data_IF_413483179785
#
_entry.id   IF_413483179785
#
_cell.length_a   1.000
_cell.length_b   1.000
_cell.length_c   1.000
_cell.angle_alpha   90.00
_cell.angle_beta   90.00
_cell.angle_gamma   90.00
#
_symmetry.space_group_name_H-M   'P 1'
#
loop_
_entity.id
_entity.type
_entity.pdbx_description
1 polymer ?
#
# COMPACT_ATOMS: atom_id res chain seq x y z
N UNK A 1 13.91 -22.64 16.37
CA UNK A 1 15.06 -21.69 17.05
C UNK A 1 16.35 -21.66 16.10
N UNK A 2 17.02 -23.37 16.42
CA UNK A 2 18.74 -23.25 16.09
C UNK A 2 18.12 -23.01 14.62
N UNK A 3 17.27 -23.94 13.84
CA UNK A 3 17.47 -23.98 12.56
C UNK A 3 17.41 -22.74 11.67
N UNK A 4 16.59 -21.85 12.02
CA UNK A 4 16.67 -20.05 11.84
C UNK A 4 17.54 -19.67 12.04
N UNK A 5 18.30 -19.88 12.96
CA UNK A 5 19.84 -19.21 13.26
C UNK A 5 20.89 -19.64 12.38
N UNK A 6 20.85 -20.52 12.33
CA UNK A 6 22.10 -21.57 11.58
C UNK A 6 21.29 -21.53 9.84
N UNK A 7 20.27 -21.45 9.44
CA UNK A 7 19.83 -20.96 7.84
C UNK A 7 20.20 -19.61 7.47
N UNK A 8 20.08 -18.03 8.96
CA UNK A 8 20.28 -17.06 8.58
C UNK A 8 22.24 -16.79 8.35
N UNK A 9 23.01 -17.91 9.47
CA UNK A 9 24.28 -17.81 9.23
C UNK A 9 24.45 -18.48 7.84
N UNK A 10 23.92 -19.61 7.07
CA UNK A 10 24.23 -20.10 6.23
C UNK A 10 23.72 -18.96 5.09
N UNK A 11 23.04 -17.85 5.03
CA UNK A 11 22.65 -16.76 3.82
C UNK A 11 21.36 -17.42 3.07
N UNK A 12 20.56 -18.42 3.99
CA UNK A 12 19.52 -19.12 2.77
C UNK A 12 18.69 -17.91 3.28
N UNK A 13 17.53 -17.68 2.46
CA UNK A 13 16.41 -16.82 2.38
C UNK A 13 15.32 -16.85 1.87
N UNK A 14 13.86 -16.66 1.79
CA UNK A 14 12.68 -17.75 1.55
C UNK A 14 12.81 -17.35 0.30
N UNK A 15 13.32 -16.45 -0.41
CA UNK A 15 12.56 -15.68 -2.30
C UNK A 15 13.97 -16.68 -3.02
N UNK A 16 14.63 -17.40 -2.16
CA UNK A 16 15.93 -17.45 -2.65
C UNK A 16 15.95 -19.16 -2.98
N UNK A 17 14.73 -20.09 -2.33
CA UNK A 17 14.90 -21.45 -2.27
C UNK A 17 12.96 -21.94 -2.65
N UNK A 18 12.56 -20.63 -2.77
CA UNK A 18 10.91 -21.12 -2.78
C UNK A 18 10.88 -21.35 -4.16
N UNK A 19 10.19 -22.75 -4.37
CA UNK A 19 9.62 -22.97 -5.53
C UNK A 19 8.64 -22.70 -6.12
N UNK A 20 8.53 -22.43 -7.45
CA UNK A 20 7.57 -21.26 -8.03
C UNK A 20 6.18 -22.34 -8.22
N UNK A 21 5.61 -22.86 -7.12
CA UNK A 21 4.40 -23.36 -6.86
C UNK A 21 3.44 -22.77 -5.76
N UNK A 22 2.33 -22.07 -6.19
CA UNK A 22 1.71 -21.40 -4.87
C UNK A 22 0.57 -22.47 -4.59
N UNK A 23 0.52 -23.71 -5.15
CA UNK A 23 -0.46 -24.39 -5.12
C UNK A 23 0.01 -25.44 -3.88
N UNK A 24 1.20 -26.02 -4.60
CA UNK A 24 2.03 -26.75 -2.81
C UNK A 24 2.33 -26.28 -1.44
N UNK A 25 2.45 -24.93 -2.20
CA UNK A 25 2.93 -24.34 -0.60
C UNK A 25 1.96 -23.49 0.10
N UNK A 26 0.72 -23.66 -0.54
CA UNK A 26 -0.71 -23.32 -0.12
C UNK A 26 -1.07 -24.43 0.64
N UNK A 27 -1.21 -25.99 0.31
CA UNK A 27 -1.18 -27.25 0.58
C UNK A 27 -0.11 -27.70 2.25
N UNK A 28 0.95 -27.58 2.34
CA UNK A 28 1.63 -27.45 2.81
C UNK A 28 1.79 -26.26 4.44
N UNK A 29 0.85 -25.26 3.94
CA UNK A 29 0.86 -24.29 5.14
C UNK A 29 -0.76 -24.76 5.60
N UNK A 30 -2.06 -25.14 4.78
CA UNK A 30 -2.75 -26.10 5.36
C UNK A 30 -2.62 -26.93 6.50
N UNK A 31 -1.77 -28.29 6.02
CA UNK A 31 -1.64 -29.42 6.69
C UNK A 31 -1.04 -28.09 8.18
N UNK A 32 -0.32 -27.67 7.54
CA UNK A 32 0.98 -27.38 8.86
C UNK A 32 -0.50 -26.35 9.83
N UNK A 33 -1.56 -25.77 9.56
CA UNK A 33 -2.99 -25.18 10.21
C UNK A 33 -3.25 -26.10 10.78
N UNK A 34 -3.56 -27.59 10.23
CA UNK A 34 -4.31 -28.19 10.61
C UNK A 34 -3.64 -28.59 12.14
N UNK A 35 -2.12 -29.33 12.20
CA UNK A 35 -1.66 -29.39 13.20
C UNK A 35 -1.72 -28.60 14.61
N UNK A 36 -1.82 -27.24 14.10
CA UNK A 36 -1.94 -25.94 15.12
C UNK A 36 -3.30 -25.94 15.83
N UNK A 37 -4.33 -26.84 15.05
CA UNK A 37 -5.92 -26.65 15.56
C UNK A 37 -5.84 -27.63 16.90
N UNK A 38 -5.60 -29.05 16.13
CA UNK A 38 -5.83 -30.36 16.79
C UNK A 38 -5.09 -30.11 18.39
N UNK A 39 -3.93 -29.48 18.85
CA UNK A 39 -3.65 -28.92 19.49
C UNK A 39 -2.89 -30.39 19.91
N UNK A 40 -1.92 -31.19 18.42
CA UNK A 40 -1.59 -32.33 18.70
C UNK A 40 0.13 -32.25 19.48
N UNK A 41 0.78 -31.48 19.85
CA UNK A 41 2.01 -31.30 20.07
C UNK A 41 2.03 -30.65 21.41
N UNK A 42 2.91 -31.91 22.03
CA UNK A 42 3.23 -32.21 23.68
C UNK A 42 4.41 -30.42 24.50
N UNK A 43 4.17 -29.95 23.60
CA UNK A 43 5.04 -28.73 24.24
C UNK A 43 4.88 -27.69 23.19
N UNK A 44 4.11 -26.64 23.76
CA UNK A 44 4.14 -25.27 22.79
C UNK A 44 5.31 -24.75 22.27
N UNK A 45 5.41 -24.40 20.50
CA UNK A 45 6.17 -24.16 20.28
C UNK A 45 5.93 -22.54 20.00
N UNK A 46 7.25 -21.73 19.87
CA UNK A 46 7.31 -20.40 20.23
C UNK A 46 8.21 -19.81 18.97
N UNK A 47 7.61 -18.80 18.77
CA UNK A 47 8.54 -17.97 17.72
C UNK A 47 9.09 -16.65 18.44
N UNK A 48 10.11 -16.40 17.97
CA UNK A 48 10.74 -15.76 18.86
C UNK A 48 11.36 -14.30 17.86
N UNK A 49 10.40 -13.19 18.00
CA UNK A 49 10.70 -11.79 17.43
C UNK A 49 12.19 -11.49 17.98
N UNK A 50 12.46 -10.31 17.28
CA UNK A 50 14.19 -9.72 17.51
C UNK A 50 13.95 -8.78 18.37
N UNK A 51 12.39 -8.36 18.59
CA UNK A 51 12.45 -7.85 20.30
C UNK A 51 12.63 -8.69 21.98
N UNK A 52 12.64 -9.99 21.37
CA UNK A 52 13.26 -10.96 22.26
C UNK A 52 11.74 -11.56 22.86
N UNK A 53 10.36 -10.61 22.59
CA UNK A 53 9.09 -11.20 22.95
C UNK A 53 8.96 -12.71 22.16
N UNK A 54 8.21 -13.26 22.74
CA UNK A 54 7.91 -14.62 22.38
C UNK A 54 6.47 -14.66 21.53
N UNK A 55 6.12 -15.11 20.45
CA UNK A 55 4.81 -15.47 20.10
C UNK A 55 4.76 -17.60 20.19
N UNK A 56 4.04 -17.35 21.03
CA UNK A 56 3.06 -18.93 20.89
C UNK A 56 2.72 -19.82 19.66
N UNK A 57 3.04 -20.42 18.87
CA UNK A 57 2.65 -20.43 17.50
C UNK A 57 1.42 -21.96 17.99
N UNK A 58 -0.07 -21.06 17.76
CA UNK A 58 -1.39 -21.87 17.60
C UNK A 58 -2.25 -21.22 16.66
N UNK A 59 -3.37 -21.77 16.80
CA UNK A 59 -3.99 -21.28 15.45
C UNK A 59 -5.01 -20.17 15.90
N UNK A 60 -5.36 -19.48 17.08
CA UNK A 60 -5.61 -18.57 17.66
C UNK A 60 -4.53 -16.78 16.84
N UNK A 61 -3.44 -17.56 17.03
CA UNK A 61 -1.88 -16.61 16.44
C UNK A 61 -1.72 -16.62 15.17
N UNK A 62 -2.46 -17.36 14.44
CA UNK A 62 -2.00 -17.68 12.63
C UNK A 62 -3.55 -17.33 12.39
N UNK A 63 -3.51 -16.72 11.03
CA UNK A 63 -4.45 -16.50 10.05
C UNK A 63 -3.43 -16.47 8.53
N UNK A 64 -4.63 -16.75 7.68
CA UNK A 64 -4.35 -17.12 5.81
C UNK A 64 -4.73 -15.84 5.61
N UNK A 65 -3.73 -15.04 4.60
CA UNK A 65 -4.26 -13.86 3.94
C UNK A 65 -3.83 -14.02 2.13
N UNK A 66 -5.01 -13.68 1.82
CA UNK A 66 -4.46 -14.02 0.01
C UNK A 66 -3.66 -12.84 -0.12
N UNK A 67 -3.00 -13.42 -0.97
CA UNK A 67 -1.78 -12.67 -1.87
C UNK A 67 -2.39 -11.58 -3.21
N UNK A 68 -3.08 -12.54 -3.70
CA UNK A 68 -4.15 -11.61 -5.03
C UNK A 68 -5.50 -11.37 -4.20
N UNK A 69 -5.62 -10.20 -4.66
CA UNK A 69 -7.09 -9.90 -4.72
C UNK A 69 -8.11 -10.57 -5.44
N UNK A 70 -7.89 -10.89 -7.39
CA UNK A 70 -8.14 -11.91 -8.25
C UNK A 70 -8.21 -13.36 -7.92
N UNK A 71 -7.65 -13.65 -6.95
CA UNK A 71 -7.07 -14.88 -7.24
C UNK A 71 -6.87 -15.33 -5.63
N UNK A 72 -7.93 -15.33 -4.82
CA UNK A 72 -8.11 -15.68 -3.63
C UNK A 72 -7.65 -17.28 -2.94
N UNK A 73 -7.90 -17.96 -3.74
CA UNK A 73 -7.04 -19.48 -3.38
C UNK A 73 -5.26 -19.04 -3.24
N UNK A 74 -5.18 -18.20 -3.68
CA UNK A 74 -3.54 -18.36 -3.20
C UNK A 74 -3.44 -17.27 -1.93
N UNK A 75 -3.36 -18.03 -1.21
CA UNK A 75 -2.72 -17.62 0.60
C UNK A 75 -2.00 -17.56 1.41
N UNK A 76 -1.46 -17.22 2.04
CA UNK A 76 -0.07 -17.39 2.88
C UNK A 76 -0.60 -17.72 4.45
N UNK A 77 0.00 -18.56 5.05
CA UNK A 77 0.30 -18.48 6.50
C UNK A 77 0.90 -17.74 7.12
N UNK A 78 0.34 -16.67 7.89
CA UNK A 78 0.59 -15.45 8.65
C UNK A 78 0.94 -15.72 10.33
N UNK A 79 1.54 -14.92 10.76
CA UNK A 79 1.43 -14.76 12.38
C UNK A 79 1.33 -13.66 12.69
N UNK A 80 0.39 -13.66 13.52
CA UNK A 80 0.02 -12.11 14.15
C UNK A 80 0.13 -12.20 15.60
N UNK A 81 0.86 -10.92 15.97
CA UNK A 81 1.05 -10.29 17.53
C UNK A 81 -0.37 -10.77 18.38
N UNK A 82 0.06 -11.49 18.88
CA UNK A 82 -0.91 -11.97 20.14
C UNK A 82 -1.89 -10.94 20.59
N UNK A 83 -0.81 -9.31 20.98
CA UNK A 83 -1.30 -8.24 21.70
C UNK A 83 -2.06 -7.01 20.49
N UNK A 84 -1.71 -7.48 19.41
CA UNK A 84 -2.06 -6.53 18.04
C UNK A 84 -2.33 -7.60 16.63
N UNK A 85 -3.64 -8.28 16.92
CA UNK A 85 -3.60 -9.25 15.60
C UNK A 85 -3.69 -8.56 14.25
N UNK A 86 -3.38 -7.21 14.66
CA UNK A 86 -3.63 -6.86 12.74
C UNK A 86 -1.61 -6.76 12.13
N UNK A 87 -0.70 -6.85 13.26
CA UNK A 87 0.50 -6.80 13.03
C UNK A 87 0.94 -8.14 12.53
N UNK A 88 1.37 -8.73 11.28
CA UNK A 88 2.00 -9.41 10.80
C UNK A 88 3.33 -9.87 11.10
N UNK A 89 3.72 -10.70 11.95
CA UNK A 89 5.32 -10.67 12.26
C UNK A 89 5.90 -11.60 12.10
N UNK A 90 5.72 -12.97 11.17
CA UNK A 90 6.17 -13.78 10.55
C UNK A 90 5.39 -14.47 9.59
N UNK A 91 6.04 -15.46 8.60
CA UNK A 91 5.10 -15.72 7.07
C UNK A 91 5.28 -17.51 7.59
N UNK A 92 4.42 -18.16 7.15
CA UNK A 92 5.19 -19.99 6.82
C UNK A 92 5.40 -20.09 5.52
N UNK A 93 6.53 -20.14 5.39
CA UNK A 93 7.06 -20.61 3.68
C UNK A 93 8.07 -22.15 4.02
N UNK A 94 7.90 -23.06 3.31
CA UNK A 94 8.96 -24.08 3.34
C UNK A 94 9.35 -24.57 4.23
N UNK A 95 8.33 -25.17 4.94
CA UNK A 95 8.26 -26.23 6.36
C UNK A 95 8.60 -25.16 7.30
N UNK A 96 8.78 -23.68 7.19
CA UNK A 96 9.42 -22.90 8.44
C UNK A 96 8.53 -21.51 8.96
N UNK A 97 8.67 -20.89 9.66
CA UNK A 97 8.76 -19.54 10.16
C UNK A 97 9.45 -18.39 9.46
N UNK A 98 9.46 -18.06 9.03
CA UNK A 98 10.22 -16.37 8.43
C UNK A 98 9.83 -15.68 9.54
N UNK A 99 10.61 -14.81 9.56
CA UNK A 99 10.36 -13.32 10.40
C UNK A 99 10.04 -12.50 9.20
N UNK A 100 9.25 -11.17 8.91
CA UNK A 100 9.07 -10.61 8.20
C UNK A 100 9.97 -9.57 7.66
N UNK A 101 11.06 -9.04 8.08
CA UNK A 101 12.68 -8.66 7.44
C UNK A 101 13.45 -9.72 7.18
N UNK A 102 13.52 -10.87 7.48
CA UNK A 102 14.12 -12.24 6.52
C UNK A 102 13.29 -12.37 5.33
N UNK A 103 12.23 -12.70 5.58
CA UNK A 103 11.37 -12.89 3.84
C UNK A 103 11.75 -11.86 2.83
N UNK A 104 12.10 -10.68 3.29
CA UNK A 104 12.87 -9.57 2.50
C UNK A 104 14.20 -9.16 2.24
N UNK A 105 14.99 -10.52 2.82
CA UNK A 105 16.62 -10.96 2.52
C UNK A 105 16.64 -11.92 1.29
N UNK A 106 17.58 -11.44 0.41
CA UNK A 106 18.08 -12.47 -0.44
C UNK A 106 20.01 -12.55 0.05
N UNK A 107 20.43 -13.56 -0.39
CA UNK A 107 21.41 -13.66 -0.49
C UNK A 107 22.44 -13.83 -2.33
N UNK A 108 21.39 -13.95 -3.19
CA UNK A 108 22.05 -14.14 -4.24
C UNK A 108 22.30 -12.70 -4.85
N UNK A 109 23.47 -12.68 -5.19
CA UNK A 109 24.48 -11.28 -5.76
C UNK A 109 23.26 -10.73 -6.65
N UNK A 110 23.11 -11.57 -7.77
CA UNK A 110 22.20 -11.26 -9.09
C UNK A 110 20.86 -9.77 -8.73
N UNK A 111 20.38 -10.28 -7.34
CA UNK A 111 18.98 -9.96 -7.02
C UNK A 111 19.42 -8.36 -6.50
N UNK A 112 20.20 -7.33 -7.43
CA UNK A 112 20.26 -5.98 -6.93
C UNK A 112 19.64 -4.83 -8.00
N UNK A 113 19.26 -4.09 -7.82
CA UNK A 113 18.84 -2.71 -9.01
C UNK A 113 17.21 -3.11 -8.62
N UNK A 114 16.94 -2.71 -9.79
CA UNK A 114 15.17 -2.67 -9.97
C UNK A 114 14.74 -4.27 -10.58
N UNK A 115 14.10 -5.20 -10.26
CA UNK A 115 13.94 -6.62 -10.36
C UNK A 115 12.41 -6.47 -10.91
N UNK A 116 12.18 -7.03 -12.54
CA UNK A 116 10.89 -7.50 -12.52
C UNK A 116 10.19 -8.85 -11.32
N UNK A 117 9.28 -8.49 -11.00
CA UNK A 117 8.52 -9.77 -10.28
C UNK A 117 8.39 -11.42 -11.44
N UNK A 118 8.75 -12.12 -10.45
CA UNK A 118 8.58 -12.93 -11.74
C UNK A 118 8.18 -14.45 -10.93
N UNK A 119 8.77 -14.49 -10.22
CA UNK A 119 8.24 -15.77 -9.30
C UNK A 119 6.99 -15.43 -8.16
N UNK A 120 6.85 -16.90 -7.63
CA UNK A 120 5.62 -16.31 -6.04
C UNK A 120 6.26 -16.11 -4.90
N UNK A 121 7.55 -16.57 -4.64
CA UNK A 121 8.35 -15.65 -3.66
C UNK A 121 8.50 -14.51 -3.79
N UNK A 122 8.98 -13.63 -4.83
CA UNK A 122 9.24 -12.43 -4.89
C UNK A 122 7.24 -11.59 -5.23
N UNK A 123 6.82 -12.05 -5.71
CA UNK A 123 4.89 -11.97 -5.61
C UNK A 123 4.73 -11.77 -3.74
N UNK A 124 5.05 -12.61 -2.48
CA UNK A 124 5.30 -12.50 -1.28
C UNK A 124 5.70 -11.71 -0.62
N UNK A 125 7.24 -11.18 -1.24
CA UNK A 125 8.08 -10.03 -0.92
C UNK A 125 7.11 -8.81 -1.28
N UNK A 126 6.60 -8.77 -2.22
CA UNK A 126 5.68 -7.22 -2.90
C UNK A 126 4.66 -7.04 -1.91
N UNK A 127 3.65 -8.23 -1.59
CA UNK A 127 3.24 -8.35 -0.88
C UNK A 127 3.22 -7.94 0.65
N UNK A 128 4.58 -8.30 1.22
CA UNK A 128 4.85 -7.78 2.47
C UNK A 128 5.35 -6.09 2.21
N UNK A 129 6.03 -6.48 1.59
CA UNK A 129 6.35 -4.13 1.63
C UNK A 129 4.91 -3.68 1.55
N UNK A 130 4.14 -4.14 0.32
CA UNK A 130 2.73 -3.52 -0.02
C UNK A 130 2.22 -3.39 1.58
N UNK A 131 1.56 -4.61 2.24
CA UNK A 131 0.49 -4.33 2.76
C UNK A 131 0.99 -4.92 4.47
N UNK A 132 1.83 -5.04 4.87
CA UNK A 132 2.85 -5.13 6.02
C UNK A 132 3.38 -3.95 6.42
N UNK A 133 4.64 -3.41 5.81
CA UNK A 133 5.72 -2.66 5.64
C UNK A 133 5.39 -1.41 5.92
N UNK A 134 4.86 -1.11 4.61
CA UNK A 134 4.04 0.36 4.07
C UNK A 134 3.27 0.65 4.84
N UNK A 135 1.94 -0.68 4.80
CA UNK A 135 0.53 -0.54 5.58
C UNK A 135 0.13 -0.68 6.92
N UNK A 136 1.03 -0.96 7.26
CA UNK A 136 1.14 -1.11 9.04
C UNK A 136 2.25 -0.72 9.53
N UNK A 137 3.11 -0.75 9.28
CA UNK A 137 4.67 -0.18 9.84
C UNK A 137 5.26 0.99 9.45
N UNK A 138 4.98 1.44 8.62
CA UNK A 138 5.66 2.67 8.00
C UNK A 138 5.18 3.79 7.54
N UNK A 139 3.31 3.27 7.52
CA UNK A 139 2.61 4.21 6.51
C UNK A 139 2.24 5.34 7.76
N UNK A 140 1.60 6.25 7.58
CA UNK A 140 1.29 7.73 8.62
C UNK A 140 -0.22 7.45 8.96
N UNK A 141 -0.88 6.93 9.67
CA UNK A 141 -1.76 6.12 9.38
C UNK A 141 -3.18 7.59 10.06
N UNK A 142 -2.63 8.72 10.15
CA UNK A 142 -3.32 9.84 10.37
C UNK A 142 -3.39 10.05 8.51
N UNK A 143 -3.29 9.60 8.11
CA UNK A 143 -3.50 9.50 6.23
C UNK A 143 -4.46 8.67 6.10
N UNK A 144 -5.32 9.07 6.09
CA UNK A 144 -6.47 7.81 6.06
C UNK A 144 -6.48 7.47 4.22
N UNK A 145 -6.62 8.59 3.95
CA UNK A 145 -6.08 8.96 1.72
C UNK A 145 -5.16 8.02 1.22
N UNK A 146 -4.37 7.29 1.62
CA UNK A 146 -2.79 6.56 1.35
C UNK A 146 -2.84 5.19 1.42
N UNK A 147 -4.28 4.42 1.68
CA UNK A 147 -3.38 2.65 2.00
C UNK A 147 -3.50 1.97 0.23
N UNK A 148 -2.45 1.16 0.30
CA UNK A 148 -1.81 0.25 -1.48
C UNK A 148 -3.28 -1.00 -0.78
N UNK A 149 -4.08 -1.31 -1.69
CA UNK A 149 -4.78 -2.65 -1.57
C UNK A 149 -3.20 -3.88 -2.25
N UNK A 150 -3.42 -5.19 -2.15
CA UNK A 150 -2.55 -5.88 -2.44
C UNK A 150 -2.89 -5.80 -4.52
N UNK A 151 -2.15 -6.10 -4.63
CA UNK A 151 -1.86 -6.03 -6.36
C UNK A 151 -2.56 -7.38 -6.94
N UNK A 152 -2.90 -7.72 -7.75
CA UNK A 152 -3.63 -8.70 -8.97
C UNK A 152 -2.34 -9.16 -9.38
N UNK A 153 -2.58 -10.71 -9.71
CA UNK A 153 -1.72 -11.18 -10.05
C UNK A 153 -1.57 -10.86 -11.42
N UNK A 154 -2.21 -10.07 -12.47
CA UNK A 154 -1.73 -9.90 -13.55
C UNK A 154 -0.74 -8.33 -13.69
N UNK A 155 -1.08 -7.66 -12.51
CA UNK A 155 -0.14 -6.48 -12.38
C UNK A 155 0.84 -6.33 -12.26
N UNK A 156 2.00 -5.95 -13.48
CA UNK A 156 2.76 -6.04 -13.37
C UNK A 156 3.57 -4.92 -12.38
N UNK A 157 5.17 -5.25 -12.08
CA UNK A 157 5.86 -4.81 -10.57
C UNK A 157 7.07 -5.10 -10.66
N UNK A 158 8.15 -4.35 -10.34
CA UNK A 158 9.26 -3.99 -9.98
C UNK A 158 9.49 -4.49 -8.28
N UNK A 159 10.48 -4.77 -7.83
CA UNK A 159 11.31 -4.65 -6.47
C UNK A 159 12.41 -4.36 -6.50
N UNK A 160 12.60 -3.13 -5.55
CA UNK A 160 14.36 -2.26 -5.80
C UNK A 160 14.61 -3.40 -4.52
N UNK A 161 15.94 -3.98 -5.00
CA UNK A 161 16.90 -5.34 -3.86
C UNK A 161 18.00 -3.64 -3.87
N UNK A 162 18.63 -4.19 -2.43
CA UNK A 162 19.48 -2.98 -2.37
C UNK A 162 20.24 -3.99 -0.92
N UNK A 163 21.81 -4.48 -1.27
CA UNK A 163 22.66 -4.67 -0.42
C UNK A 163 21.97 -5.82 0.48
N UNK A 164 21.44 -7.10 -0.65
CA UNK A 164 20.90 -7.80 0.07
C UNK A 164 19.55 -7.59 0.59
N UNK A 165 18.53 -6.67 0.30
CA UNK A 165 17.45 -6.37 0.87
C UNK A 165 16.40 -5.94 -0.27
N UNK A 166 15.38 -6.58 -0.10
CA UNK A 166 14.14 -5.79 -0.67
C UNK A 166 13.85 -4.39 -0.07
N UNK A 167 14.22 -3.37 -0.82
CA UNK A 167 13.54 -1.93 -0.25
C UNK A 167 12.73 -0.90 -0.51
N UNK A 168 12.06 -1.50 -1.64
CA UNK A 168 11.01 -0.30 -1.93
C UNK A 168 10.54 -1.44 -3.19
N UNK A 169 9.02 -0.76 -3.70
CA UNK A 169 8.82 -1.63 -4.90
C UNK A 169 7.88 -0.21 -5.88
N UNK A 170 7.67 -0.32 -7.01
CA UNK A 170 6.88 0.08 -7.75
C UNK A 170 5.98 -0.56 -9.09
N UNK A 171 4.56 -0.82 -9.06
CA UNK A 171 3.28 -1.36 -10.04
C UNK A 171 2.90 -0.37 -10.90
N UNK A 172 2.48 -0.91 -12.20
CA UNK A 172 2.48 -0.26 -13.35
C UNK A 172 1.01 -0.86 -13.61
N UNK A 173 -0.01 -0.33 -14.23
CA UNK A 173 -1.37 -0.34 -15.01
C UNK A 173 -0.70 -0.65 -15.95
N UNK A 174 -0.89 -1.92 -16.77
CA UNK A 174 -0.59 -1.64 -18.72
C UNK A 174 -2.03 -0.90 -19.75
N UNK A 175 -1.37 -0.29 -20.50
CA UNK A 175 -2.31 0.04 -21.54
C UNK A 175 -3.02 -0.90 -21.81
N UNK A 176 -4.38 -1.02 -22.03
CA UNK A 176 -5.09 -1.90 -21.95
C UNK A 176 -5.71 -2.72 -21.16
N UNK A 177 -4.74 -2.79 -19.93
CA UNK A 177 -5.79 -3.68 -18.89
C UNK A 177 -6.75 -2.75 -18.06
N UNK A 178 -7.93 -3.74 -17.64
CA UNK A 178 -8.85 -3.71 -16.79
C UNK A 178 -8.83 -2.53 -15.65
N UNK A 179 -9.57 -1.51 -16.07
CA UNK A 179 -9.54 -0.35 -14.65
C UNK A 179 -10.71 -1.28 -13.78
N UNK A 180 -10.09 -1.87 -12.67
CA UNK A 180 -10.44 -2.63 -11.51
C UNK A 180 -11.89 -3.56 -11.95
N UNK A 181 -12.87 -3.75 -11.02
CA UNK A 181 -13.77 -5.18 -11.21
C UNK A 181 -15.04 -4.59 -11.20
N UNK A 182 -15.42 -4.80 -12.94
CA UNK A 182 -16.51 -4.33 -13.08
C UNK A 182 -16.81 -3.43 -13.44
N UNK A 183 -16.04 -2.23 -14.07
CA UNK A 183 -16.83 -1.06 -15.32
C UNK A 183 -16.51 -1.66 -16.23
N UNK A 184 -15.75 -2.49 -16.72
CA UNK A 184 -15.35 -3.17 -18.63
C UNK A 184 -14.26 -2.03 -19.21
N UNK A 185 -13.84 -0.75 -18.43
CA UNK A 185 -13.01 0.25 -18.97
C UNK A 185 -11.76 -0.11 -18.94
N UNK A 186 -10.96 -0.10 -19.91
CA UNK A 186 -9.40 -0.25 -19.97
C UNK A 186 -8.57 0.90 -19.70
N UNK A 187 -7.30 0.75 -18.60
CA UNK A 187 -6.28 2.02 -18.66
C UNK A 187 -5.99 2.67 -20.21
N UNK A 188 -6.02 3.93 -20.73
CA UNK A 188 -5.92 4.39 -22.00
C UNK A 188 -4.25 4.32 -22.25
N UNK A 189 -2.93 4.64 -21.33
CA UNK A 189 -2.28 4.78 -20.80
C UNK A 189 -1.63 4.05 -20.06
N UNK A 190 -0.39 3.50 -20.36
CA UNK A 190 0.92 2.85 -19.14
C UNK A 190 0.42 4.09 -17.99
N UNK A 191 0.24 3.67 -17.02
CA UNK A 191 0.33 4.15 -15.12
C UNK A 191 1.03 3.75 -14.18
N UNK A 192 2.03 4.97 -13.75
CA UNK A 192 2.89 3.98 -12.49
C UNK A 192 1.81 4.40 -11.50
N UNK A 193 1.59 3.03 -10.73
CA UNK A 193 0.80 2.93 -10.29
C UNK A 193 0.40 3.47 -8.78
N UNK A 194 1.33 2.22 -7.72
CA UNK A 194 1.70 1.96 -6.34
C UNK A 194 3.39 2.67 -6.46
N UNK A 195 3.84 3.13 -5.79
CA UNK A 195 5.40 3.04 -5.39
C UNK A 195 5.38 3.76 -3.84
N UNK A 196 6.60 2.97 -3.27
CA UNK A 196 6.52 2.73 -1.68
C UNK A 196 8.45 2.49 -1.93
N UNK A 197 9.16 3.55 -1.04
CA UNK A 197 10.46 3.17 -0.67
C UNK A 197 10.29 2.89 0.68
N UNK A 198 11.03 2.21 1.39
CA UNK A 198 10.85 2.09 2.70
C UNK A 198 11.73 2.99 3.81
N UNK A 199 11.68 3.87 4.23
CA UNK A 199 12.11 4.76 5.56
C UNK A 199 13.68 5.29 5.77
N UNK A 200 13.85 4.11 5.95
CA UNK A 200 15.32 4.36 6.41
C UNK A 200 16.28 4.24 4.68
N UNK A 201 15.76 3.90 4.04
CA UNK A 201 16.41 3.96 2.22
C UNK A 201 15.81 4.93 1.67
N UNK A 202 14.99 6.35 2.12
CA UNK A 202 14.41 7.23 1.96
C UNK A 202 15.35 8.24 1.59
N UNK A 203 15.38 9.42 0.95
CA UNK A 203 16.57 10.65 0.45
C UNK A 203 17.34 9.91 -0.43
N UNK A 204 17.83 8.88 -1.27
CA UNK A 204 18.75 8.43 -1.93
C UNK A 204 18.87 8.57 -3.16
N UNK A 205 17.95 8.84 -3.55
CA UNK A 205 17.35 9.28 -5.19
C UNK A 205 16.56 7.78 -5.56
N UNK A 206 16.18 6.90 -4.74
CA UNK A 206 15.90 5.56 -5.28
C UNK A 206 14.48 6.04 -6.12
N UNK A 207 13.18 6.80 -5.49
CA UNK A 207 12.20 7.27 -6.40
C UNK A 207 12.52 7.70 -7.58
N UNK A 208 13.31 8.68 -7.99
CA UNK A 208 13.66 9.23 -8.97
C UNK A 208 13.89 8.56 -9.70
N UNK A 209 15.10 6.69 -9.19
CA UNK A 209 15.00 5.95 -10.05
C UNK A 209 14.22 4.86 -10.65
N UNK A 210 13.24 4.87 -9.89
CA UNK A 210 12.17 4.04 -10.19
C UNK A 210 10.99 4.67 -11.13
N UNK A 211 10.92 6.02 -11.36
CA UNK A 211 10.03 6.91 -12.20
C UNK A 211 10.94 7.07 -13.37
N UNK A 212 12.57 7.40 -13.41
CA UNK A 212 12.78 7.44 -14.60
C UNK A 212 12.77 5.48 -15.02
N UNK A 213 13.42 4.97 -14.64
CA UNK A 213 12.84 3.48 -15.12
C UNK A 213 11.67 2.65 -15.74
N UNK A 214 10.47 3.61 -15.16
CA UNK A 214 8.96 3.53 -15.69
C UNK A 214 8.87 3.99 -17.01
N UNK A 215 9.46 5.77 -17.00
CA UNK A 215 9.81 6.10 -18.45
C UNK A 215 10.84 5.33 -19.35
N UNK A 216 11.32 5.32 -19.33
CA UNK A 216 12.68 4.31 -19.97
C UNK A 216 11.58 3.36 -20.94
N UNK A 217 11.20 2.39 -19.90
CA UNK A 217 10.33 1.13 -20.20
C UNK A 217 9.03 0.88 -21.73
N UNK A 218 8.55 2.41 -21.04
CA UNK A 218 7.50 3.32 -21.73
C UNK A 218 8.07 4.09 -22.74
N UNK A 219 9.13 4.36 -23.45
CA UNK A 219 9.87 5.33 -24.00
C UNK A 219 8.86 5.68 -25.21
N UNK A 220 8.41 4.31 -26.01
CA UNK A 220 7.29 4.91 -27.28
C UNK A 220 5.85 5.41 -27.02
N UNK A 221 5.80 5.33 -26.06
CA UNK A 221 4.14 6.34 -25.22
C UNK A 221 4.37 7.54 -25.34
N UNK A 222 3.08 8.75 -26.13
CA UNK A 222 3.51 9.46 -25.97
C UNK A 222 2.40 10.28 -24.82
N UNK A 223 2.22 9.39 -24.21
CA UNK A 223 1.21 10.08 -23.03
C UNK A 223 1.64 8.58 -21.67
N UNK A 224 2.00 9.37 -20.55
CA UNK A 224 2.69 8.41 -18.78
C UNK A 224 1.30 9.03 -18.05
N UNK A 225 1.15 7.65 -17.32
CA UNK A 225 0.40 8.46 -16.31
C UNK A 225 1.30 7.83 -14.48
N UNK A 226 1.01 8.92 -14.01
CA UNK A 226 1.15 8.54 -11.98
C UNK A 226 -0.26 8.60 -11.81
N UNK A 227 -0.50 7.57 -10.96
CA UNK A 227 -2.12 7.38 -10.61
C UNK A 227 -1.93 8.75 -9.82
N UNK A 228 -3.49 8.79 -10.09
CA UNK A 228 -4.12 9.68 -8.55
C UNK A 228 -4.49 9.02 -7.45
N UNK A 229 -4.24 9.71 -6.17
CA UNK A 229 -3.65 10.64 -5.80
C UNK A 229 -2.38 10.68 -5.52
N UNK A 230 -1.92 11.70 -5.97
CA UNK A 230 -0.42 11.85 -6.26
C UNK A 230 0.24 12.28 -4.64
N UNK A 231 0.67 11.46 -3.65
CA UNK A 231 1.39 12.14 -2.69
C UNK A 231 2.52 13.24 -2.57
N UNK A 232 2.32 13.85 -1.44
CA UNK A 232 3.29 15.05 -1.64
C UNK A 232 5.12 14.71 -1.87
N UNK A 233 5.03 13.78 -1.64
CA UNK A 233 6.48 12.56 -1.31
C UNK A 233 7.17 12.45 -3.05
N UNK A 234 5.35 12.14 -3.94
CA UNK A 234 6.41 11.47 -4.96
C UNK A 234 5.83 12.81 -5.84
N UNK A 235 5.19 13.84 -5.61
CA UNK A 235 5.47 15.12 -6.23
C UNK A 235 6.38 15.33 -6.19
N UNK A 236 7.29 15.82 -5.21
CA UNK A 236 9.06 16.14 -4.44
C UNK A 236 9.60 15.70 -5.84
N UNK A 237 9.65 13.80 -5.93
CA UNK A 237 10.24 13.09 -7.12
C UNK A 237 9.54 13.90 -8.49
N UNK A 238 8.56 13.85 -9.09
CA UNK A 238 8.42 14.55 -9.98
C UNK A 238 9.05 15.78 -10.64
N UNK A 239 8.44 16.56 -9.60
CA UNK A 239 9.34 18.12 -9.55
C UNK A 239 10.99 17.58 -9.96
N UNK A 240 11.79 17.09 -9.78
CA UNK A 240 13.38 16.66 -9.90
C UNK A 240 13.17 16.48 -11.26
N UNK A 241 12.33 15.01 -11.55
CA UNK A 241 12.39 14.24 -12.71
C UNK A 241 12.67 15.61 -13.58
N UNK A 242 10.71 15.86 -13.79
CA UNK A 242 10.65 16.80 -14.87
C UNK A 242 11.86 18.47 -15.60
N UNK A 243 12.27 18.85 -14.29
CA UNK A 243 13.52 19.57 -13.82
C UNK A 243 14.58 19.03 -15.12
N UNK A 244 14.79 18.24 -14.71
CA UNK A 244 16.08 17.75 -15.17
C UNK A 244 15.79 16.89 -16.72
N UNK A 245 14.65 16.36 -17.16
CA UNK A 245 14.42 16.23 -18.26
C UNK A 245 12.83 16.69 -18.77
N UNK A 246 13.30 18.02 -19.62
CA UNK A 246 12.61 18.78 -20.05
C UNK A 246 11.51 18.08 -21.29
N UNK A 247 12.22 16.94 -21.95
CA UNK A 247 11.32 16.48 -23.15
C UNK A 247 10.20 15.48 -22.01
N UNK A 248 10.05 15.01 -20.61
CA UNK A 248 8.71 14.03 -20.12
C UNK A 248 8.10 14.86 -19.78
N UNK A 249 8.41 16.40 -20.03
CA UNK A 249 6.64 17.39 -19.53
C UNK A 249 5.51 17.31 -19.84
N UNK A 250 5.64 17.17 -21.53
CA UNK A 250 4.67 16.82 -22.14
C UNK A 250 3.94 15.97 -21.46
N UNK A 251 4.76 14.38 -21.44
CA UNK A 251 4.59 13.10 -21.39
C UNK A 251 3.67 12.75 -19.99
N UNK A 252 4.22 13.37 -19.20
CA UNK A 252 3.84 12.69 -17.52
C UNK A 252 2.57 13.31 -16.91
N UNK A 253 1.74 12.70 -16.65
CA UNK A 253 -0.09 13.28 -16.35
C UNK A 253 -0.20 12.31 -15.12
N UNK A 254 -0.96 13.12 -14.21
CA UNK A 254 -1.55 12.40 -13.00
C UNK A 254 -2.54 12.18 -13.71
N UNK A 255 -3.15 10.55 -13.05
CA UNK A 255 -4.41 9.80 -14.09
C UNK A 255 -4.97 9.10 -12.49
N UNK A 256 -6.28 10.00 -13.23
CA UNK A 256 -7.73 8.75 -12.34
C UNK A 256 -7.96 8.04 -13.78
N UNK A 257 -8.61 6.51 -13.49
CA UNK A 257 -8.63 5.64 -14.47
C UNK A 257 -9.92 5.82 -15.17
N UNK A 258 -10.10 5.83 -16.40
CA UNK A 258 -9.10 4.84 -17.39
C UNK A 258 -8.26 5.62 -17.70
N UNK A 259 -7.88 7.01 -17.38
CA UNK A 259 -7.31 7.86 -17.88
C UNK A 259 -7.75 8.79 -19.49
N UNK A 260 -8.85 8.91 -19.86
CA UNK A 260 -9.11 9.28 -20.58
C UNK A 260 -8.70 11.15 -20.53
N UNK A 261 -8.95 11.83 -21.45
CA UNK A 261 -8.19 13.09 -21.42
C UNK A 261 -8.50 14.05 -20.69
N UNK A 262 -10.11 13.86 -20.25
CA UNK A 262 -10.56 14.64 -19.12
C UNK A 262 -9.94 14.26 -17.89
N UNK A 263 -9.26 13.40 -17.85
CA UNK A 263 -9.34 12.27 -16.57
C UNK A 263 -7.47 12.45 -16.57
N UNK A 264 -6.71 13.23 -16.88
CA UNK A 264 -5.48 13.71 -17.09
C UNK A 264 -5.25 15.01 -16.47
N UNK A 265 -3.87 15.25 -15.64
CA UNK A 265 -3.70 16.48 -14.89
C UNK A 265 -2.18 16.51 -15.25
N UNK A 266 -1.87 17.68 -15.66
CA UNK A 266 -0.26 17.89 -16.58
C UNK A 266 0.11 18.05 -14.92
N UNK A 267 1.55 17.42 -14.57
CA UNK A 267 2.04 17.51 -13.30
C UNK A 267 2.97 18.13 -13.20
N UNK A 268 3.66 18.62 -15.02
CA UNK A 268 4.27 19.60 -14.90
C UNK A 268 3.86 21.17 -14.75
N UNK A 269 2.80 21.11 -15.25
CA UNK A 269 1.34 22.69 -14.67
C UNK A 269 1.32 22.33 -13.41
N UNK A 270 1.25 21.63 -12.60
CA UNK A 270 0.81 21.60 -11.66
C UNK A 270 1.79 21.95 -10.47
N UNK A 271 2.80 21.33 -10.75
CA UNK A 271 4.13 21.68 -10.18
C UNK A 271 4.74 23.27 -9.93
N UNK A 272 4.85 23.89 -11.65
CA UNK A 272 4.92 25.40 -11.65
C UNK A 272 3.64 26.16 -10.71
N UNK A 273 2.98 26.00 -10.93
CA UNK A 273 1.39 26.35 -10.11
C UNK A 273 2.07 26.24 -8.08
N UNK A 274 2.26 25.31 -8.27
CA UNK A 274 2.71 25.17 -6.65
C UNK A 274 4.03 25.92 -6.44
N UNK A 275 4.94 26.21 -7.42
CA UNK A 275 5.81 26.72 -7.36
C UNK A 275 5.58 28.78 -6.98
N UNK A 276 4.63 29.00 -7.80
CA UNK A 276 4.56 30.38 -8.09
C UNK A 276 3.65 31.17 -6.96
N UNK A 277 3.24 30.17 -6.20
CA UNK A 277 2.26 30.44 -5.02
C UNK A 277 3.39 30.27 -3.43
N UNK A 278 4.51 30.35 -4.07
CA UNK A 278 5.79 30.41 -3.00
C UNK A 278 7.08 31.35 -3.63
N UNK A 279 6.74 32.21 -3.71
CA UNK A 279 7.37 33.03 -3.66
C UNK A 279 8.09 33.95 -2.21
N UNK A 280 9.51 33.96 -2.50
CA UNK A 280 10.79 33.69 -1.53
C UNK A 280 9.80 34.76 -0.27
N UNK A 281 9.77 34.60 1.04
CA UNK A 281 10.11 35.64 2.00
C UNK A 281 11.73 35.37 2.55
N UNK A 282 12.08 36.42 1.20
CA UNK A 282 13.46 37.07 1.58
C UNK A 282 13.88 37.79 2.76
N UNK A 283 14.61 37.24 3.68
CA UNK A 283 15.50 37.82 4.70
C UNK A 283 16.33 38.82 4.33
N UNK A 284 16.27 40.21 4.61
CA UNK A 284 17.06 40.99 4.47
C UNK A 284 16.71 42.59 4.45
N UNK A 285 16.56 42.86 5.85
CA UNK A 285 16.75 44.37 6.07
C UNK A 285 17.72 45.25 5.32
N UNK A 286 17.34 45.92 4.04
CA UNK A 286 18.18 47.09 3.13
C UNK A 286 17.98 48.36 4.73
N UNK A 287 18.64 48.23 5.83
CA UNK A 287 18.69 49.46 6.58
C UNK A 287 19.94 50.12 5.62
N UNK A 288 19.22 51.52 5.17
CA UNK A 288 20.27 52.54 4.23
C UNK A 288 20.82 53.25 5.84
N UNK A 289 22.30 52.72 5.65
CA UNK A 289 23.34 53.54 5.90
C UNK A 289 22.91 55.07 5.80
N UNK A 290 22.21 56.11 6.73
CA UNK A 290 22.12 57.34 6.88
C UNK A 290 23.00 58.04 8.03
N UNK A 291 24.42 58.26 7.43
CA UNK A 291 25.24 58.99 8.31
C UNK A 291 24.42 60.56 8.88
N UNK A 292 24.77 60.37 10.66
CA UNK A 292 24.31 61.46 11.19
C UNK A 292 24.57 61.90 12.24
N UNK A 293 25.66 62.75 12.25
CA UNK A 293 26.63 63.02 13.98
C UNK A 293 25.35 63.15 14.84
N UNK A 294 25.78 62.92 16.29
CA UNK A 294 25.41 63.58 17.49
C UNK A 294 26.28 62.94 18.76
N UNK A 295 26.87 63.72 19.67
CA UNK A 295 27.61 63.38 20.70
C UNK A 295 26.98 62.82 21.94
N UNK A 296 28.31 61.81 22.43
CA UNK A 296 28.35 61.86 23.89
C UNK A 296 26.99 61.36 24.96
N UNK A 297 27.35 60.28 25.91
CA UNK A 297 28.57 60.01 26.94
C UNK A 297 28.64 59.00 27.06
N UNK A 298 29.52 58.81 28.52
CA UNK A 298 29.63 57.08 29.23
C UNK A 298 28.81 57.22 30.70
N UNK A 299 28.27 55.82 30.12
CA UNK A 299 29.20 55.35 31.62
C UNK A 299 28.72 53.73 31.87
N UNK A 300 29.52 53.18 32.97
CA UNK A 300 29.25 52.01 33.67
C UNK A 300 28.36 50.64 33.68
N UNK A 301 28.88 49.19 33.66
CA UNK A 301 28.65 48.50 34.84
C UNK A 301 27.46 47.25 34.93
N UNK A 302 27.87 46.34 35.01
CA UNK A 302 27.07 45.55 35.07
C UNK A 302 26.12 44.33 36.36
N UNK A 303 25.07 43.74 36.47
CA UNK A 303 24.90 43.10 37.23
C UNK A 303 23.80 42.21 36.56
N UNK A 304 24.25 40.72 37.40
CA UNK A 304 23.47 39.67 37.08
C UNK A 304 22.17 39.71 38.48
N UNK A 305 21.04 38.97 38.21
CA UNK A 305 20.28 38.57 39.13
C UNK A 305 19.20 37.34 38.98
N UNK A 306 19.44 36.06 40.11
CA UNK A 306 18.87 35.28 40.13
C UNK A 306 17.40 35.40 40.15
N UNK A 307 16.12 34.49 40.05
CA UNK A 307 15.13 33.90 41.31
C UNK A 307 14.11 34.86 40.54
N UNK A 308 13.08 33.85 40.30
CA UNK A 308 11.97 33.01 41.49
C UNK A 308 11.00 32.24 40.05
N UNK A 309 10.60 31.52 41.04
CA UNK A 309 9.58 30.83 40.43
C UNK A 309 8.21 31.59 41.20
N UNK A 310 7.12 31.28 40.66
CA UNK A 310 5.34 31.34 40.44
C UNK A 310 4.57 30.88 39.88
N UNK A 311 4.19 30.08 40.30
CA UNK A 311 3.05 29.40 39.88
C UNK A 311 1.49 29.98 40.48
N UNK A 312 0.57 30.13 39.23
CA UNK A 312 -1.26 30.19 39.59
C UNK A 312 -1.60 29.59 38.28
N UNK A 313 -2.57 29.06 38.19
CA UNK A 313 -3.53 28.46 37.42
C UNK A 313 -4.50 29.72 37.78
N UNK A 314 -5.50 29.25 36.53
CA UNK A 314 -6.91 29.62 36.29
C UNK A 314 -7.37 29.16 35.18
N UNK A 315 -8.13 28.00 34.85
CA UNK A 315 -9.92 27.50 34.80
C UNK A 315 -10.66 28.35 33.80
N UNK A 316 -11.02 28.18 32.82
CA UNK A 316 -12.23 28.16 32.31
C UNK A 316 -12.72 29.49 31.39
N UNK A 317 -14.00 28.90 29.87
CA UNK A 317 -14.47 29.96 29.60
C UNK A 317 -14.72 29.37 28.38
N UNK A 318 -15.54 29.06 27.48
CA UNK A 318 -16.47 28.63 26.46
C UNK A 318 -16.69 30.27 25.91
N UNK A 319 -17.00 30.31 24.70
CA UNK A 319 -17.74 29.62 23.14
C UNK A 319 -18.05 30.97 22.73
N UNK A 320 -18.55 30.06 21.54
CA UNK A 320 -19.24 30.82 20.65
C UNK A 320 -18.83 30.64 18.95
N UNK A 321 -19.86 29.76 18.16
CA UNK A 321 -20.39 29.54 16.66
C UNK A 321 -20.80 30.35 16.23
N UNK A 322 -20.49 30.21 14.67
CA UNK A 322 -21.40 31.12 13.59
C UNK A 322 -21.60 30.38 12.95
N UNK A 323 -22.26 29.48 12.65
CA UNK A 323 -23.50 28.89 10.97
C UNK A 323 -23.38 29.67 10.02
N UNK A 324 -23.48 29.37 8.58
CA UNK A 324 -24.47 29.70 7.72
C UNK A 324 -24.33 28.77 6.63
N UNK A 325 -24.82 27.80 6.34
CA UNK A 325 -25.60 27.06 5.78
C UNK A 325 -25.39 27.29 3.97
N UNK A 326 -25.33 25.61 3.24
CA UNK A 326 -26.00 25.30 2.71
C UNK A 326 -25.79 25.66 0.53
N UNK A 327 -25.72 24.59 -0.23
CA UNK A 327 -26.37 23.86 -1.35
C UNK A 327 -25.94 22.54 -1.25
N UNK A 328 -26.91 21.56 -1.97
CA UNK A 328 -26.65 20.30 -2.15
C UNK A 328 -26.12 20.37 -3.48
N UNK A 329 -25.66 18.64 -3.50
CA UNK A 329 -25.69 18.41 -5.19
C UNK A 329 -24.83 16.87 -5.06
N UNK A 330 -25.08 15.67 -4.40
CA UNK A 330 -24.75 14.48 -4.91
C UNK A 330 -23.94 13.86 -6.01
N UNK A 331 -23.28 13.35 -5.25
CA UNK A 331 -22.11 12.16 -5.97
C UNK A 331 -21.30 11.31 -5.23
N UNK A 332 -21.48 10.90 -3.57
CA UNK A 332 -20.51 10.36 -3.17
C UNK A 332 -20.61 8.99 -3.55
N UNK A 333 -19.76 8.29 -3.36
CA UNK A 333 -19.60 6.75 -3.57
C UNK A 333 -19.64 6.06 -2.40
N UNK A 334 -19.99 4.89 -2.17
CA UNK A 334 -20.95 4.35 -0.88
C UNK A 334 -19.46 3.74 -0.46
N UNK A 335 -20.02 3.41 1.24
CA UNK A 335 -18.68 3.14 1.89
C UNK A 335 -18.69 1.55 1.37
N UNK A 336 -17.51 1.63 1.23
CA UNK A 336 -16.72 -0.11 0.48
C UNK A 336 -16.20 -0.71 2.09
N UNK A 337 -17.28 -1.84 2.35
CA UNK A 337 -17.05 -2.66 3.10
C UNK A 337 -15.99 -3.86 3.66
N UNK A 338 -15.01 -3.46 5.16
CA UNK A 338 -14.95 -4.62 6.11
C UNK A 338 -14.18 -5.31 5.39
N UNK A 339 -12.73 -5.10 5.27
CA UNK A 339 -11.40 -5.96 5.22
C UNK A 339 -11.34 -6.76 6.41
N UNK A 340 -10.96 -8.02 6.65
CA UNK A 340 -10.45 -8.88 7.82
C UNK A 340 -11.52 -8.68 9.21
N UNK A 341 -12.40 -10.35 9.04
CA UNK A 341 -12.93 -11.13 9.79
C UNK A 341 -12.48 -12.32 10.00
N UNK A 342 -11.69 -13.31 10.36
CA UNK A 342 -12.04 -14.44 10.02
C UNK A 342 -13.08 -15.53 9.79
N UNK A 343 -13.18 -16.17 8.51
CA UNK A 343 -14.23 -16.96 7.90
C UNK A 343 -13.69 -18.03 8.87
N UNK A 344 -14.27 -18.88 9.97
CA UNK A 344 -14.41 -20.49 10.23
C UNK A 344 -14.88 -21.00 9.16
N UNK A 345 -14.63 -22.58 8.76
CA UNK A 345 -15.19 -23.21 7.77
C UNK A 345 -16.01 -24.56 8.37
N UNK A 346 -17.51 -24.42 8.30
CA UNK A 346 -18.10 -25.38 7.79
C UNK A 346 -19.35 -25.16 9.28
N UNK A 347 -20.71 -24.79 8.54
CA UNK A 347 -21.72 -25.07 8.26
C UNK A 347 -22.82 -25.33 7.34
N UNK A 348 -22.73 -26.44 6.77
CA UNK A 348 -24.27 -26.87 5.89
C UNK A 348 -25.72 -26.19 6.86
N UNK A 349 -26.32 -25.73 6.48
CA UNK A 349 -27.96 -26.09 6.76
C UNK A 349 -28.41 -27.27 6.42
N UNK A 350 -28.86 -27.56 6.65
CA UNK A 350 -29.65 -29.23 7.05
C UNK A 350 -31.67 -28.59 7.06
N UNK A 351 -31.66 -29.81 6.13
CA UNK A 351 -33.16 -29.23 5.50
C UNK A 351 -33.92 -29.85 6.54
N UNK A 352 -35.06 -28.53 6.66
CA UNK A 352 -36.29 -28.68 7.35
C UNK A 352 -37.84 -29.25 6.42
N UNK A 353 -38.77 -29.52 6.98
CA UNK A 353 -39.77 -29.68 6.20
C UNK A 353 -41.30 -28.80 5.66
N UNK A 354 -41.55 -29.05 4.75
CA UNK A 354 -42.85 -28.04 3.95
C UNK A 354 -43.79 -28.53 4.70
N UNK A 355 -44.64 -27.45 5.10
CA UNK A 355 -46.22 -27.84 5.19
C UNK A 355 -46.93 -26.37 5.14
N UNK A 356 -48.57 -25.93 4.77
CA UNK A 356 -48.97 -26.10 3.53
C UNK A 356 -50.57 -24.88 3.70
N UNK A 357 -50.60 -24.89 2.33
CA UNK A 357 -52.07 -24.03 1.99
C UNK A 357 -52.38 -22.55 2.10
N UNK A 358 -52.88 -22.15 1.16
CA UNK A 358 -54.25 -22.44 -0.01
C UNK A 358 -53.79 -21.52 -0.64
N UNK A 359 -54.43 -21.10 -2.06
CA UNK A 359 -55.90 -21.81 -2.34
C UNK A 359 -56.19 -20.83 -3.95
N UNK A 360 -56.71 -21.78 -4.69
CA UNK A 360 -57.25 -21.85 -6.20
C UNK A 360 -57.04 -21.85 -7.35
N UNK A 361 -57.42 -22.88 -7.97
CA UNK A 361 -57.53 -22.86 -9.67
C UNK A 361 -58.44 -22.15 -9.85
N UNK A 362 -59.40 -22.89 -11.14
CA UNK A 362 -59.06 -23.37 -12.15
C UNK A 362 -58.99 -22.89 -13.42
N UNK A 363 -58.68 -22.70 -14.80
CA UNK A 363 -59.42 -22.34 -15.71
C UNK A 363 -58.56 -22.28 -16.98
N UNK A 364 -58.87 -23.85 -17.98
CA UNK A 364 -58.21 -24.14 -18.98
C UNK A 364 -58.01 -23.78 -20.44
N UNK A 365 -57.70 -24.92 -21.18
CA UNK A 365 -57.53 -25.05 -22.60
C UNK A 365 -56.68 -23.70 -23.41
N UNK A 366 -56.15 -23.93 -24.65
CA UNK A 366 -56.51 -25.02 -25.29
C UNK A 366 -55.60 -24.10 -26.77
N UNK A 367 -54.42 -25.21 -27.32
CA UNK A 367 -54.33 -25.08 -28.88
C UNK A 367 -53.51 -24.02 -29.15
N UNK A 368 -52.74 -24.00 -30.37
CA UNK A 368 -51.95 -24.53 -30.78
C UNK A 368 -50.87 -23.28 -32.39
N UNK A 369 -50.18 -23.97 -33.03
CA UNK A 369 -49.04 -23.24 -33.13
C UNK A 369 -48.87 -22.24 -34.79
N UNK A 370 -47.80 -21.76 -35.04
CA UNK A 370 -46.82 -21.70 -36.31
C UNK A 370 -46.72 -20.03 -36.47
N UNK A 371 -46.44 -20.25 -37.96
CA UNK A 371 -45.26 -20.34 -38.29
C UNK A 371 -44.24 -19.61 -38.63
N UNK A 372 -42.69 -19.88 -39.05
CA UNK A 372 -41.50 -19.47 -39.99
C UNK A 372 -41.56 -17.84 -40.41
N UNK A 373 -40.74 -17.48 -40.51
CA UNK A 373 -39.33 -17.26 -41.47
C UNK A 373 -38.24 -16.25 -41.16
N UNK A 374 -37.04 -17.12 -40.91
CA UNK A 374 -36.05 -16.85 -42.12
C UNK A 374 -35.64 -15.28 -42.56
N UNK A 375 -34.81 -14.46 -42.69
CA UNK A 375 -33.27 -15.45 -42.71
C UNK A 375 -32.85 -14.25 -44.24
N UNK A 376 -31.56 -13.33 -43.63
CA UNK A 376 -30.87 -12.72 -44.84
C UNK A 376 -31.32 -11.01 -44.77
N UNK A 377 -30.43 -10.46 -44.95
CA UNK A 377 -28.67 -10.10 -45.54
C UNK A 377 -27.82 -9.58 -44.53
#
# INVERSE_FOLDING_TARGET
MEAEATRRAAGIYPVDILEDDPAGHGEAALAYYATLREGARSSPEVFSLPTGEQVKLEASSACFCAVYPDAPQHKILVLVNPQDTKTVVAVYMKESWWATEDVLRTSDPAREGLMKVQSFGERIVLFLLNVVIFGRLERNLDDDHMFFLPHSGKEEAKILWRDGAAVGFYTTKAKGSLCGDGTGACYLLPVFDTVFVRRRYRRQGLGLAMLRDFCETFREDEALGVSWPISPAMYQVCRKFLAAHPEERGRLWEVEPPGAWGQRGSIWLKVQLQQSRHPDSHPGSSKEDVNGHGRTSQDDGPSQSDNREGSKERISGEELEKDDQDCTGKGAAGPLRRACRPELPGQKPGGGPPTPGCRGGPGGSAHRPGPDSQGRI
#
